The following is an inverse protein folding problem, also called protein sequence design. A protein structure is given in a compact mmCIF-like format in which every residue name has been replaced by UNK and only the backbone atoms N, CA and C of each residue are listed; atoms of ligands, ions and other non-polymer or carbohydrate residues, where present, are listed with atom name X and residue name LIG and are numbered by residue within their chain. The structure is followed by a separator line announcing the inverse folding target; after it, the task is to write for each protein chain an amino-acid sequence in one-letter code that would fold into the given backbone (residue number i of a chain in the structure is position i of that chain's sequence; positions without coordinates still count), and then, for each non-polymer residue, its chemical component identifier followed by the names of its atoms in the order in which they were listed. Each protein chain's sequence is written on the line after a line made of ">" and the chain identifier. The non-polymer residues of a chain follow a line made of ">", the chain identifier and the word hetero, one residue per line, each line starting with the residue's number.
data_IF_013332455655
#
_entry.id   IF_013332455655
#
_cell.length_a   1.000
_cell.length_b   1.000
_cell.length_c   1.000
_cell.angle_alpha   90.00
_cell.angle_beta   90.00
_cell.angle_gamma   90.00
#
_symmetry.space_group_name_H-M   'P 1'
#
loop_
_entity.id
_entity.type
_entity.pdbx_description
1 polymer ?
#
# COMPACT_ATOMS: atom_id res chain seq x y z
N UNK A 1 5.30 3.84 0.59
CA UNK A 1 4.81 4.95 0.57
C UNK A 1 5.67 6.00 -0.05
N UNK A 2 4.64 7.12 -0.45
CA UNK A 2 4.68 8.88 -0.51
C UNK A 2 5.22 9.79 0.72
N UNK A 3 5.79 10.47 0.01
CA UNK A 3 5.43 11.94 0.93
C UNK A 3 5.00 12.93 0.27
N UNK A 4 3.69 13.19 0.47
CA UNK A 4 2.86 15.08 -0.22
C UNK A 4 3.12 15.92 0.81
N UNK A 5 3.92 16.98 0.08
CA UNK A 5 3.67 18.45 1.01
C UNK A 5 3.35 19.63 0.46
N UNK A 6 2.68 20.48 1.01
CA UNK A 6 2.67 22.06 0.81
C UNK A 6 3.92 22.31 0.70
N UNK A 7 3.80 23.42 -0.46
CA UNK A 7 5.15 24.23 -0.74
C UNK A 7 4.52 25.34 -0.42
N UNK A 8 5.68 25.74 0.93
CA UNK A 8 5.46 27.38 1.78
C UNK A 8 6.12 28.21 0.23
N UNK A 9 5.80 29.00 0.09
CA UNK A 9 6.18 30.27 -0.87
C UNK A 9 6.13 30.98 0.39
N UNK A 10 8.11 31.38 0.56
CA UNK A 10 8.47 32.31 1.25
C UNK A 10 8.77 33.57 0.63
N UNK A 11 7.71 34.47 0.52
CA UNK A 11 7.67 36.24 0.20
C UNK A 11 9.22 36.15 0.33
N UNK A 12 9.58 35.80 -0.64
CA UNK A 12 11.00 36.85 -1.06
C UNK A 12 11.16 37.91 -1.10
N UNK A 13 12.16 38.75 -0.47
CA UNK A 13 11.89 40.07 -0.67
C UNK A 13 11.76 40.86 -2.25
N UNK A 14 11.53 41.99 -1.70
CA UNK A 14 11.42 43.09 -2.98
C UNK A 14 10.55 43.08 -4.57
N UNK A 15 9.00 42.28 -4.25
CA UNK A 15 8.54 43.23 -5.59
C UNK A 15 7.36 43.92 -5.09
N UNK A 16 6.73 44.92 -5.37
CA UNK A 16 5.71 45.72 -5.08
C UNK A 16 4.57 45.04 -5.26
N UNK A 17 3.10 45.35 -4.22
CA UNK A 17 1.97 43.88 -4.68
C UNK A 17 1.16 44.90 -5.52
N UNK A 18 1.50 44.23 -6.62
CA UNK A 18 0.13 44.97 -7.72
C UNK A 18 -1.13 43.44 -7.58
N UNK A 19 -2.38 43.78 -7.22
CA UNK A 19 -3.36 43.51 -7.58
C UNK A 19 -3.27 41.83 -7.01
N UNK A 20 -3.89 41.26 -5.61
CA UNK A 20 -4.81 40.84 -5.38
C UNK A 20 -4.81 38.95 -6.53
N UNK A 21 -3.81 38.81 -6.62
CA UNK A 21 -3.62 36.97 -6.91
C UNK A 21 -3.92 36.54 -5.56
N UNK A 22 -4.44 35.76 -5.34
CA UNK A 22 -4.16 34.62 -4.08
C UNK A 22 -3.05 33.67 -4.67
N UNK A 23 -2.55 33.73 -4.20
CA UNK A 23 -0.99 33.05 -4.03
C UNK A 23 -1.58 31.03 -4.42
N UNK A 24 -1.37 30.72 -5.30
CA UNK A 24 -1.33 29.65 -5.68
C UNK A 24 -0.65 28.76 -4.92
N UNK A 25 -1.36 27.61 -4.32
CA UNK A 25 -0.30 26.65 -3.07
C UNK A 25 -0.02 25.39 -4.23
N UNK A 26 1.25 25.75 -4.32
CA UNK A 26 1.70 24.28 -4.57
C UNK A 26 2.22 23.21 -3.83
N UNK A 27 2.41 21.91 -4.38
CA UNK A 27 2.16 20.35 -3.83
C UNK A 27 3.38 20.30 -3.77
N UNK A 28 4.53 19.64 -3.37
CA UNK A 28 5.32 18.62 -3.57
C UNK A 28 5.45 17.05 -3.57
N UNK A 29 5.54 16.05 -4.00
CA UNK A 29 5.33 14.63 -3.97
C UNK A 29 6.79 14.31 -4.13
N UNK A 30 6.95 13.68 -2.95
CA UNK A 30 8.06 12.45 -3.17
C UNK A 30 7.90 11.30 -2.71
N UNK A 31 8.35 10.68 -3.88
CA UNK A 31 7.76 8.82 -4.30
C UNK A 31 8.89 8.44 -4.14
N UNK A 32 9.71 7.77 -2.72
CA UNK A 32 10.44 6.71 -2.55
C UNK A 32 10.01 5.24 -3.56
N UNK A 33 11.12 4.92 -4.67
CA UNK A 33 11.37 3.97 -5.44
C UNK A 33 11.73 2.60 -5.23
N UNK A 34 11.12 1.58 -5.61
CA UNK A 34 11.99 -0.01 -5.83
C UNK A 34 12.48 0.30 -7.21
N UNK A 35 13.66 0.05 -7.26
CA UNK A 35 14.37 -0.51 -8.60
C UNK A 35 15.31 -1.25 -8.46
N UNK A 36 14.85 -2.53 -9.22
CA UNK A 36 15.80 -3.71 -9.08
C UNK A 36 15.56 -4.16 -8.01
N UNK A 37 16.96 -4.50 -7.54
CA UNK A 37 17.35 -5.24 -6.30
C UNK A 37 17.33 -4.06 -5.38
N UNK A 38 17.12 -2.77 -4.91
CA UNK A 38 17.31 -2.03 -4.19
C UNK A 38 15.67 -1.21 -3.67
N UNK A 39 15.73 -1.10 -2.53
CA UNK A 39 14.29 -0.36 -2.01
C UNK A 39 14.92 0.79 -1.59
N UNK A 40 14.00 2.17 -1.79
CA UNK A 40 14.35 3.03 -1.14
C UNK A 40 13.02 3.63 -0.28
N UNK A 41 13.47 4.25 1.21
CA UNK A 41 12.31 4.64 1.65
C UNK A 41 12.54 6.07 2.55
N UNK A 42 11.51 6.67 2.60
CA UNK A 42 12.28 8.11 3.34
C UNK A 42 11.72 7.51 4.75
N UNK A 43 12.72 8.16 5.47
CA UNK A 43 12.63 8.17 7.15
C UNK A 43 12.88 9.51 8.18
N UNK A 44 12.12 9.68 9.16
CA UNK A 44 12.30 10.94 9.27
C UNK A 44 13.05 10.99 10.89
N UNK A 45 14.01 11.60 10.66
CA UNK A 45 14.96 12.05 11.54
C UNK A 45 14.90 13.61 12.52
N UNK A 46 15.79 13.55 13.44
CA UNK A 46 15.24 14.64 14.30
C UNK A 46 14.95 16.37 13.77
N UNK A 47 15.66 16.43 12.83
CA UNK A 47 15.47 17.58 12.30
C UNK A 47 15.83 17.49 10.47
N UNK A 48 15.99 16.66 10.21
CA UNK A 48 15.97 16.09 8.95
C UNK A 48 15.15 15.10 8.34
N UNK A 49 15.27 15.14 6.90
CA UNK A 49 14.20 14.26 5.94
C UNK A 49 15.48 12.97 5.39
N UNK A 50 15.40 11.93 5.97
CA UNK A 50 16.74 10.78 5.40
C UNK A 50 15.82 10.20 4.42
N UNK A 51 16.68 9.89 3.02
CA UNK A 51 16.15 8.68 2.61
C UNK A 51 17.14 7.76 2.20
N UNK A 52 16.83 6.22 2.97
CA UNK A 52 17.39 5.57 2.84
C UNK A 52 17.50 4.42 1.75
N UNK A 53 18.38 3.29 1.51
CA UNK A 53 18.14 2.70 0.14
C UNK A 53 19.09 1.36 0.86
N UNK A 54 18.33 0.16 0.74
CA UNK A 54 18.94 -0.67 1.21
C UNK A 54 17.71 -1.97 0.48
N UNK A 55 18.89 -3.37 0.07
CA UNK A 55 18.96 -4.26 -0.62
C UNK A 55 18.17 -5.35 0.42
N UNK A 56 18.36 -5.27 1.26
CA UNK A 56 17.71 -6.28 2.51
C UNK A 56 18.60 -7.44 2.71
N UNK A 57 20.01 -7.21 1.73
CA UNK A 57 20.89 -8.37 1.86
C UNK A 57 22.81 -7.46 2.23
N UNK A 58 23.37 -8.34 3.00
CA UNK A 58 24.44 -7.31 4.09
C UNK A 58 25.41 -8.00 2.80
N UNK A 59 25.54 -8.92 1.69
CA UNK A 59 26.62 -9.28 0.42
C UNK A 59 26.06 -8.83 -0.81
N UNK A 60 25.00 -7.90 -0.55
CA UNK A 60 24.36 -7.46 -1.83
C UNK A 60 24.65 -5.87 -1.48
N UNK A 61 25.50 -5.08 -2.76
CA UNK A 61 25.75 -3.75 -2.95
C UNK A 61 24.49 -2.92 -3.81
N UNK A 62 24.00 -2.02 -3.08
CA UNK A 62 23.46 -1.15 -4.32
C UNK A 62 24.07 -1.06 -5.13
N UNK A 63 23.28 -1.12 -6.53
CA UNK A 63 24.17 -0.48 -8.39
C UNK A 63 23.77 0.93 -8.00
N UNK A 64 25.04 1.42 -8.88
CA UNK A 64 25.21 2.88 -8.73
C UNK A 64 24.33 3.69 -9.65
N UNK A 65 23.54 3.11 -10.23
CA UNK A 65 22.21 3.33 -11.23
C UNK A 65 20.94 3.02 -10.64
N UNK A 66 20.96 3.16 -9.35
CA UNK A 66 19.69 3.28 -8.61
C UNK A 66 18.72 4.29 -8.76
N UNK A 67 17.07 3.86 -9.54
CA UNK A 67 16.77 5.32 -8.87
C UNK A 67 15.91 4.91 -7.69
N UNK A 68 16.16 5.75 -7.16
CA UNK A 68 15.90 5.87 -5.37
C UNK A 68 14.69 6.54 -5.16
N UNK A 69 14.38 8.04 -5.44
CA UNK A 69 13.40 8.86 -5.55
C UNK A 69 13.06 9.61 -6.61
N UNK A 70 11.58 9.83 -7.32
CA UNK A 70 10.81 10.51 -7.73
C UNK A 70 10.05 11.76 -6.92
N UNK A 71 10.40 12.85 -7.77
CA UNK A 71 9.94 14.52 -6.88
C UNK A 71 8.95 14.98 -8.36
N UNK A 72 8.09 15.18 -7.88
CA UNK A 72 7.52 16.20 -8.84
C UNK A 72 6.67 17.14 -7.92
N UNK A 73 6.26 18.73 -8.82
CA UNK A 73 5.52 19.30 -8.00
C UNK A 73 4.18 19.89 -9.07
N UNK A 74 3.29 20.16 -8.29
CA UNK A 74 2.09 20.29 -8.86
C UNK A 74 1.01 21.47 -8.11
N UNK A 75 -0.25 21.72 -8.54
CA UNK A 75 -1.12 22.75 -7.82
C UNK A 75 -2.33 21.48 -7.43
N UNK A 76 -3.19 20.83 -8.23
CA UNK A 76 -3.70 19.89 -7.91
C UNK A 76 -3.04 18.74 -6.92
N UNK A 77 -2.94 18.47 -5.76
CA UNK A 77 -2.41 17.36 -5.45
C UNK A 77 -2.46 15.87 -6.01
N UNK A 78 -4.22 15.79 -6.05
CA UNK A 78 -4.76 14.33 -6.61
C UNK A 78 -4.14 14.11 -7.91
N UNK A 79 -4.25 15.16 -8.90
CA UNK A 79 -3.28 14.81 -10.03
C UNK A 79 -2.15 14.79 -9.95
N UNK A 80 -1.14 15.10 -9.35
CA UNK A 80 0.08 15.18 -8.94
C UNK A 80 0.54 13.72 -8.55
N UNK A 81 -1.01 12.87 -7.39
CA UNK A 81 0.06 11.68 -7.03
C UNK A 81 -0.45 10.85 -8.38
N UNK A 82 -1.56 11.18 -9.32
CA UNK A 82 -2.07 10.23 -10.41
C UNK A 82 -1.23 10.37 -11.24
N UNK A 83 -0.14 11.47 -11.55
CA UNK A 83 0.56 11.33 -12.69
C UNK A 83 2.10 11.02 -12.10
N UNK A 84 2.12 11.44 -11.02
CA UNK A 84 3.45 10.78 -10.60
C UNK A 84 3.32 9.10 -10.49
N UNK A 85 2.26 8.67 -9.82
CA UNK A 85 2.57 6.90 -10.25
C UNK A 85 2.52 6.22 -11.29
N UNK A 86 1.82 7.44 -12.66
CA UNK A 86 1.98 6.72 -13.80
C UNK A 86 3.38 6.90 -14.94
N UNK A 87 3.96 8.11 -14.49
CA UNK A 87 5.24 8.61 -14.90
C UNK A 87 6.14 7.35 -14.19
N UNK A 88 6.27 7.23 -13.28
CA UNK A 88 7.04 6.39 -12.33
C UNK A 88 6.95 4.86 -12.78
N UNK A 89 5.38 4.54 -13.77
CA UNK A 89 5.36 3.04 -13.71
C UNK A 89 5.67 2.59 -15.46
N UNK A 90 5.71 4.22 -16.07
CA UNK A 90 5.99 3.75 -17.45
C UNK A 90 7.63 4.02 -16.88
N UNK A 91 8.16 4.90 -16.10
CA UNK A 91 9.81 4.98 -16.09
C UNK A 91 10.52 3.17 -15.81
N UNK A 92 9.82 2.78 -14.75
CA UNK A 92 10.79 1.55 -14.57
C UNK A 92 10.05 0.50 -15.09
N UNK A 93 9.19 0.43 -15.56
CA UNK A 93 8.54 -0.84 -16.71
C UNK A 93 8.04 -1.92 -15.84
N UNK A 94 7.93 -1.35 -14.06
CA UNK A 94 8.05 -3.29 -13.23
C UNK A 94 6.59 -2.93 -12.70
N UNK A 95 5.67 -2.36 -12.68
CA UNK A 95 4.08 -2.41 -12.32
C UNK A 95 3.66 -1.15 -13.61
N UNK A 96 1.95 -1.80 -12.86
CA UNK A 96 0.73 -1.17 -13.68
C UNK A 96 -0.06 -0.15 -12.74
N UNK A 97 -0.30 0.99 -13.17
CA UNK A 97 -1.40 1.76 -12.22
C UNK A 97 -2.75 0.67 -12.78
N UNK A 98 -3.60 1.07 -11.54
CA UNK A 98 -5.32 0.76 -11.17
C UNK A 98 -5.70 1.08 -12.56
N UNK A 99 -5.50 2.04 -13.33
CA UNK A 99 -6.15 2.53 -14.50
C UNK A 99 -5.62 1.57 -15.48
N UNK A 100 -4.85 1.01 -15.74
CA UNK A 100 -4.46 0.34 -16.52
C UNK A 100 -4.46 -1.47 -16.33
N UNK A 101 -5.37 -1.97 -15.65
CA UNK A 101 -5.82 -3.27 -15.04
C UNK A 101 -7.21 -3.31 -15.03
N UNK A 102 -7.26 -4.29 -15.83
CA UNK A 102 -8.98 -5.33 -16.03
C UNK A 102 -9.17 -5.63 -14.47
N UNK A 103 -10.08 -5.68 -13.52
CA UNK A 103 -9.95 -5.38 -12.49
C UNK A 103 -11.27 -6.69 -12.86
N UNK A 104 -10.83 -8.02 -12.16
CA UNK A 104 -11.23 -9.25 -12.25
C UNK A 104 -13.26 -9.55 -11.47
N UNK A 105 -13.77 -10.20 -11.94
CA UNK A 105 -14.98 -9.67 -11.51
C UNK A 105 -15.08 -10.60 -10.16
N UNK A 106 -13.98 -10.64 -9.20
CA UNK A 106 -13.97 -11.21 -7.78
C UNK A 106 -13.91 -9.84 -6.99
N UNK A 107 -13.61 -8.33 -7.45
CA UNK A 107 -13.45 -7.45 -6.54
C UNK A 107 -14.81 -6.98 -6.16
N UNK A 108 -15.97 -7.69 -6.83
CA UNK A 108 -17.59 -6.95 -6.54
C UNK A 108 -18.21 -8.27 -5.61
N UNK A 109 -17.06 -9.67 -5.23
CA UNK A 109 -18.05 -10.08 -4.76
C UNK A 109 -17.48 -9.87 -2.72
N UNK A 110 -18.28 -10.38 -2.32
CA UNK A 110 -18.43 -9.99 -0.53
C UNK A 110 -16.81 -11.19 -0.51
N UNK A 111 -15.77 -10.84 0.76
CA UNK A 111 -14.71 -11.38 0.78
C UNK A 111 -14.85 -11.50 2.21
N UNK A 112 -13.77 -12.01 2.83
CA UNK A 112 -13.57 -12.86 4.40
C UNK A 112 -12.36 -12.50 4.74
N UNK A 113 -11.63 -11.91 5.66
CA UNK A 113 -10.47 -11.78 5.80
C UNK A 113 -10.33 -12.47 7.32
N UNK A 114 -9.58 -13.42 7.77
CA UNK A 114 -9.11 -13.74 8.67
C UNK A 114 -8.78 -12.96 10.38
N UNK A 115 -8.12 -11.86 9.97
CA UNK A 115 -7.64 -10.79 10.65
C UNK A 115 -9.16 -9.98 11.01
N UNK A 116 -10.22 -9.98 10.22
CA UNK A 116 -11.39 -9.53 11.56
C UNK A 116 -12.17 -10.57 12.45
N UNK A 117 -11.52 -11.23 12.96
CA UNK A 117 -12.32 -12.44 13.71
C UNK A 117 -10.74 -13.02 14.90
N UNK A 118 -9.99 -13.26 14.19
CA UNK A 118 -8.97 -13.98 14.74
C UNK A 118 -7.54 -13.56 14.88
N UNK A 119 -7.51 -12.22 14.62
CA UNK A 119 -6.14 -11.54 14.27
C UNK A 119 -5.13 -12.15 14.30
N UNK A 120 -4.21 -12.93 15.19
CA UNK A 120 -3.01 -13.48 14.84
C UNK A 120 -3.07 -15.55 15.26
N UNK A 121 -4.89 -15.42 15.52
CA UNK A 121 -5.20 -16.77 16.34
C UNK A 121 -5.63 -17.71 15.54
N UNK A 122 -5.64 -17.69 14.63
CA UNK A 122 -6.10 -18.40 13.05
C UNK A 122 -5.62 -20.04 13.27
N UNK A 123 -7.24 -20.85 13.19
CA UNK A 123 -6.59 -22.22 13.44
C UNK A 123 -7.77 -22.44 12.24
N UNK A 124 -7.14 -24.02 11.75
CA UNK A 124 -8.13 -24.43 10.64
C UNK A 124 -9.49 -24.77 11.04
N UNK A 125 -9.67 -25.38 12.42
CA UNK A 125 -11.42 -25.32 12.91
C UNK A 125 -12.27 -23.95 12.50
N UNK A 126 -11.42 -22.79 13.66
CA UNK A 126 -11.87 -21.25 13.54
C UNK A 126 -12.58 -20.93 12.13
N UNK A 127 -11.18 -21.32 10.56
CA UNK A 127 -11.47 -20.66 9.54
C UNK A 127 -13.30 -21.63 8.92
N UNK A 128 -12.81 -22.82 9.32
CA UNK A 128 -14.12 -23.99 8.91
C UNK A 128 -15.40 -23.48 9.84
N UNK A 129 -15.06 -23.06 11.00
CA UNK A 129 -16.32 -22.68 11.84
C UNK A 129 -17.25 -21.37 11.20
N UNK A 130 -16.12 -20.07 10.82
CA UNK A 130 -16.45 -18.97 10.29
C UNK A 130 -17.13 -18.92 9.16
N UNK A 131 -16.68 -19.95 8.07
CA UNK A 131 -17.09 -19.98 6.74
C UNK A 131 -18.47 -20.69 7.13
N UNK A 132 -18.80 -21.68 7.98
CA UNK A 132 -20.43 -21.85 7.94
C UNK A 132 -20.87 -21.54 8.65
N UNK A 133 -20.94 -20.05 9.63
CA UNK A 133 -21.70 -19.33 10.03
C UNK A 133 -21.82 -17.92 9.16
N UNK A 134 -21.23 -17.76 8.42
CA UNK A 134 -21.54 -16.64 6.96
C UNK A 134 -22.34 -17.28 6.46
N UNK A 135 -22.18 -18.52 6.06
CA UNK A 135 -23.25 -19.38 4.93
C UNK A 135 -24.13 -19.37 5.85
N UNK A 136 -24.50 -19.72 6.87
CA UNK A 136 -25.94 -20.08 7.26
C UNK A 136 -26.46 -18.55 7.84
N UNK A 137 -25.66 -17.37 8.12
CA UNK A 137 -26.54 -16.10 7.84
C UNK A 137 -27.28 -15.23 6.54
N UNK A 138 -26.25 -16.66 5.50
CA UNK A 138 -26.81 -16.31 4.34
C UNK A 138 -25.65 -15.28 3.18
N UNK A 139 -24.83 -14.80 3.63
CA UNK A 139 -23.34 -13.82 3.42
C UNK A 139 -22.67 -15.07 2.86
N UNK A 140 -22.53 -15.84 2.69
CA UNK A 140 -21.49 -16.78 2.11
C UNK A 140 -19.76 -15.80 1.07
N UNK A 141 -18.66 -15.84 1.89
CA UNK A 141 -17.88 -15.69 0.81
C UNK A 141 -17.53 -15.99 -0.16
N UNK A 142 -16.87 -15.31 -0.93
CA UNK A 142 -16.73 -15.68 -2.12
C UNK A 142 -14.93 -15.78 -2.71
N UNK A 143 -14.46 -14.84 -1.53
CA UNK A 143 -12.98 -14.29 -1.60
C UNK A 143 -12.98 -14.79 0.33
N UNK A 144 -11.12 -15.35 0.36
CA UNK A 144 -10.55 -15.89 1.62
C UNK A 144 -9.13 -15.16 1.67
N UNK A 145 -9.16 -14.70 3.08
CA UNK A 145 -8.12 -14.20 3.13
C UNK A 145 -7.44 -14.47 4.27
N UNK A 146 -6.56 -15.12 4.39
CA UNK A 146 -6.17 -16.30 5.50
C UNK A 146 -4.90 -15.14 5.52
N UNK A 147 -5.33 -14.13 6.76
CA UNK A 147 -4.09 -13.22 7.55
C UNK A 147 -3.29 -14.14 8.30
N UNK A 148 -2.17 -12.83 9.24
CA UNK A 148 -1.48 -13.20 9.76
C UNK A 148 -1.51 -14.29 10.70
N UNK A 149 -0.90 -14.89 11.29
CA UNK A 149 -0.91 -16.03 12.55
C UNK A 149 -1.47 -17.43 11.82
N UNK A 150 -1.47 -17.49 10.71
CA UNK A 150 -2.31 -18.87 10.24
C UNK A 150 -0.58 -19.46 10.13
N UNK A 151 0.76 -19.27 10.15
CA UNK A 151 2.25 -19.38 10.10
C UNK A 151 2.28 -19.98 11.96
N UNK A 152 3.38 -21.32 11.38
CA UNK A 152 3.48 -21.51 12.91
C UNK A 152 5.29 -20.49 12.91
N UNK A 153 5.65 -19.86 13.92
CA UNK A 153 6.88 -18.56 14.07
C UNK A 153 7.76 -19.25 15.03
N UNK A 154 9.06 -19.69 14.74
CA UNK A 154 9.58 -19.75 16.15
C UNK A 154 9.76 -18.52 16.86
N UNK A 155 9.75 -18.37 18.13
CA UNK A 155 10.17 -17.31 18.93
C UNK A 155 11.66 -16.48 18.82
N UNK A 156 11.54 -15.55 18.06
CA UNK A 156 12.77 -14.71 18.20
C UNK A 156 13.32 -14.96 18.91
N UNK A 157 15.04 -15.51 18.95
CA UNK A 157 15.82 -15.41 20.30
C UNK A 157 15.90 -14.12 20.67
N UNK A 158 15.57 -13.69 21.71
CA UNK A 158 15.92 -12.44 22.24
C UNK A 158 16.91 -12.22 22.78
N UNK A 159 17.73 -11.97 21.68
CA UNK A 159 19.12 -11.56 22.05
C UNK A 159 19.08 -9.92 22.98
N UNK A 160 18.92 -10.50 24.11
CA UNK A 160 19.25 -9.21 25.34
C UNK A 160 21.10 -9.43 25.31
N UNK A 161 21.48 -7.51 24.98
CA UNK A 161 22.61 -7.26 25.05
C UNK A 161 23.03 -7.14 26.71
N UNK A 162 23.65 -8.25 26.84
CA UNK A 162 24.32 -8.55 28.24
C UNK A 162 25.21 -7.13 28.59
N UNK A 163 25.05 -6.89 30.24
CA UNK A 163 25.62 -5.70 30.14
C UNK A 163 27.53 -5.20 29.91
N UNK A 164 27.72 -6.40 29.33
CA UNK A 164 29.27 -6.23 28.56
C UNK A 164 29.29 -6.61 26.99
N UNK A 165 27.87 -6.67 26.83
CA UNK A 165 27.96 -6.23 24.89
C UNK A 165 28.41 -8.07 24.38
N UNK A 166 28.58 -8.46 24.84
CA UNK A 166 28.57 -9.84 24.67
C UNK A 166 26.83 -10.76 24.23
N UNK A 167 26.90 -10.95 22.58
CA UNK A 167 25.61 -11.99 22.39
C UNK A 167 26.01 -13.22 22.97
N UNK A 168 24.69 -13.48 23.98
CA UNK A 168 24.90 -14.68 24.40
C UNK A 168 23.19 -15.49 23.64
N UNK A 169 23.70 -16.28 22.61
CA UNK A 169 22.67 -17.11 22.31
C UNK A 169 22.77 -18.58 22.80
N UNK A 170 21.29 -18.58 23.20
CA UNK A 170 20.65 -19.32 23.81
C UNK A 170 19.65 -20.76 22.69
N UNK A 171 20.87 -21.88 22.70
CA UNK A 171 20.71 -22.55 21.88
C UNK A 171 19.46 -23.48 22.28
N UNK A 172 18.19 -23.21 21.25
CA UNK A 172 17.34 -24.47 21.31
C UNK A 172 17.38 -25.47 21.21
N UNK A 173 16.51 -26.56 21.57
CA UNK A 173 17.09 -27.95 21.36
C UNK A 173 16.39 -28.47 19.99
N UNK A 174 17.45 -28.96 18.86
CA UNK A 174 16.84 -29.53 17.66
C UNK A 174 16.20 -31.01 18.21
N UNK A 175 15.05 -30.87 17.46
CA UNK A 175 14.52 -32.18 17.10
C UNK A 175 13.71 -32.24 15.44
N UNK A 176 14.03 -32.67 14.76
CA UNK A 176 12.80 -33.73 13.96
C UNK A 176 12.15 -34.68 14.64
N UNK A 177 10.75 -34.15 13.75
CA UNK A 177 9.89 -35.31 13.63
C UNK A 177 8.25 -34.38 14.31
N UNK A 178 7.76 -34.89 13.00
CA UNK A 178 6.34 -34.88 12.87
C UNK A 178 5.75 -33.70 13.71
N UNK A 179 4.58 -33.74 12.39
CA UNK A 179 3.48 -32.26 12.96
C UNK A 179 2.69 -32.90 13.47
N UNK A 180 2.05 -32.64 15.05
CA UNK A 180 1.41 -32.23 16.33
C UNK A 180 1.40 -31.50 16.83
N UNK A 181 0.26 -30.62 16.20
CA UNK A 181 -0.21 -29.37 16.92
C UNK A 181 -0.49 -29.82 18.58
N UNK A 182 -0.09 -29.37 19.40
CA UNK A 182 0.03 -29.65 20.96
C UNK A 182 -1.51 -28.61 21.06
N UNK A 183 -2.14 -29.56 21.81
CA UNK A 183 -3.34 -28.36 22.74
C UNK A 183 -3.74 -27.24 23.23
N UNK A 184 -4.00 -25.99 23.17
CA UNK A 184 -4.60 -24.22 23.66
C UNK A 184 -3.78 -24.41 24.90
N UNK A 185 -2.76 -24.28 25.36
CA UNK A 185 -2.42 -23.23 26.59
C UNK A 185 -1.31 -22.84 26.11
N UNK A 186 -0.93 -21.18 27.17
CA UNK A 186 -1.70 -20.76 27.97
C UNK A 186 -1.97 -19.06 27.83
N UNK A 187 -2.87 -18.43 28.47
CA UNK A 187 -3.63 -17.03 28.10
C UNK A 187 -2.43 -15.94 28.62
N UNK A 188 -2.27 -15.23 27.52
CA UNK A 188 -1.01 -14.05 27.25
C UNK A 188 -2.17 -13.18 28.39
N UNK A 189 -2.60 -13.05 29.31
CA UNK A 189 -3.33 -12.02 30.16
C UNK A 189 -2.51 -10.58 30.44
N UNK A 190 -2.55 -9.94 29.08
CA UNK A 190 -1.97 -8.72 28.68
C UNK A 190 -3.46 -8.40 29.21
N UNK A 191 -3.79 -6.84 29.85
CA UNK A 191 -5.06 -5.96 29.66
C UNK A 191 -5.59 -5.51 28.65
N UNK A 192 -4.41 -4.92 27.76
CA UNK A 192 -4.76 -4.70 26.00
C UNK A 192 -5.41 -5.48 25.31
N UNK A 193 -5.02 -7.08 25.72
CA UNK A 193 -5.54 -8.27 24.86
C UNK A 193 -7.21 -8.07 25.52
N UNK A 194 -7.30 -8.17 26.34
CA UNK A 194 -8.71 -8.85 27.29
C UNK A 194 -9.64 -7.62 26.70
N UNK A 195 -9.26 -5.85 26.44
CA UNK A 195 -10.02 -5.46 25.97
C UNK A 195 -10.48 -5.06 24.75
N UNK A 196 -9.92 -5.88 23.65
CA UNK A 196 -9.86 -6.08 22.27
C UNK A 196 -11.06 -6.98 21.89
N UNK A 197 -11.41 -7.98 22.93
CA UNK A 197 -12.19 -9.28 23.35
C UNK A 197 -13.60 -8.86 23.59
N UNK A 198 -14.21 -7.91 24.23
CA UNK A 198 -15.53 -7.64 24.02
C UNK A 198 -15.77 -6.72 22.55
N UNK A 199 -16.96 -7.20 22.52
CA UNK A 199 -18.13 -7.03 21.17
C UNK A 199 -18.27 -5.12 21.89
N UNK A 200 -18.46 -4.03 20.83
CA UNK A 200 -19.43 -3.05 21.55
C UNK A 200 -21.11 -3.56 21.84
N UNK A 201 -21.35 -2.91 23.18
CA UNK A 201 -22.73 -2.76 23.20
C UNK A 201 -23.55 -1.81 22.09
N UNK A 202 -24.93 -2.33 21.90
CA UNK A 202 -25.41 -2.06 21.03
C UNK A 202 -25.96 -0.78 21.23
N UNK A 203 -25.59 0.25 20.87
CA UNK A 203 -26.56 1.56 20.28
C UNK A 203 -27.75 1.51 19.92
N UNK A 204 -29.04 1.59 20.77
CA UNK A 204 -30.42 2.06 20.36
C UNK A 204 -30.29 3.13 19.07
N UNK A 205 -29.58 3.03 17.93
CA UNK A 205 -30.22 3.81 16.64
C UNK A 205 -31.56 3.49 16.78
N UNK A 206 -32.37 5.02 17.08
CA UNK A 206 -33.73 5.14 16.28
C UNK A 206 -34.15 5.46 14.88
N UNK A 207 -34.82 4.62 13.71
CA UNK A 207 -34.80 4.60 12.92
C UNK A 207 -35.93 5.69 12.53
N UNK A 208 -35.73 6.44 11.94
CA UNK A 208 -36.47 7.64 11.29
C UNK A 208 -37.05 7.05 9.70
N UNK A 209 -38.15 7.11 9.70
CA UNK A 209 -38.77 6.08 8.47
C UNK A 209 -39.01 7.50 7.29
N UNK A 210 -37.97 7.74 6.39
CA UNK A 210 -38.67 8.39 5.03
C UNK A 210 -39.20 7.92 3.89
N UNK A 211 -40.65 7.48 3.92
CA UNK A 211 -40.86 6.92 2.68
C UNK A 211 -40.98 7.79 1.56
N UNK A 212 -40.64 7.37 0.43
CA UNK A 212 -40.63 8.11 -1.01
C UNK A 212 -40.99 6.59 -1.77
N UNK A 213 -42.12 6.59 -2.33
CA UNK A 213 -42.69 6.15 -3.71
C UNK A 213 -42.16 6.53 -4.87
N UNK A 214 -41.99 5.59 -5.83
CA UNK A 214 -42.26 5.42 -6.99
C UNK A 214 -41.74 4.14 -8.21
N UNK A 215 -43.13 3.65 -8.48
CA UNK A 215 -43.09 2.59 -9.44
C UNK A 215 -42.26 1.30 -10.10
N UNK A 216 -42.79 0.54 -10.39
CA UNK A 216 -42.26 -0.75 -11.16
C UNK A 216 -41.97 -0.72 -12.29
N UNK A 217 -41.23 -1.70 -12.86
CA UNK A 217 -39.88 -1.35 -14.07
C UNK A 217 -40.89 -1.83 -15.49
N UNK A 218 -39.90 -1.70 -16.60
CA UNK A 218 -40.09 -1.43 -17.84
C UNK A 218 -38.72 -2.04 -18.35
N UNK A 219 -38.92 -3.05 -19.91
CA UNK A 219 -38.33 -4.13 -20.20
C UNK A 219 -36.69 -3.50 -20.64
N UNK A 220 -36.05 -4.88 -20.37
CA UNK A 220 -34.33 -4.76 -21.00
C UNK A 220 -34.04 -4.13 -22.29
N UNK A 221 -33.08 -3.69 -22.76
CA UNK A 221 -32.56 -3.81 -24.14
C UNK A 221 -31.45 -4.25 -24.23
N UNK A 222 -31.10 -4.47 -25.80
CA UNK A 222 -30.16 -5.53 -26.48
C UNK A 222 -29.54 -5.69 -26.39
N UNK A 223 -28.50 -6.95 -26.82
CA UNK A 223 -26.93 -7.19 -27.27
C UNK A 223 -26.51 -6.64 -27.93
N UNK A 224 -25.07 -5.90 -27.58
CA UNK A 224 -24.53 -5.49 -28.58
C UNK A 224 -23.04 -6.07 -29.48
N UNK A 225 -23.41 -6.34 -30.93
CA UNK A 225 -22.64 -6.84 -32.00
C UNK A 225 -21.08 -6.83 -31.91
N UNK A 226 -20.45 -7.55 -31.80
CA UNK A 226 -18.40 -7.25 -31.90
C UNK A 226 -18.05 -6.41 -33.40
N UNK A 227 -17.55 -5.29 -33.00
CA UNK A 227 -16.71 -4.56 -33.68
C UNK A 227 -15.38 -4.74 -33.54
N UNK A 228 -14.47 -5.06 -34.94
CA UNK A 228 -13.39 -5.23 -35.42
C UNK A 228 -12.80 -3.97 -35.43
N UNK A 229 -11.26 -3.95 -34.74
CA UNK A 229 -10.31 -2.65 -35.00
C UNK A 229 -8.76 -3.29 -34.98
N UNK A 230 -8.19 -3.07 -35.98
CA UNK A 230 -7.19 -3.52 -36.71
C UNK A 230 -5.73 -2.94 -35.81
N UNK A 231 -4.92 -3.62 -35.80
CA UNK A 231 -3.75 -2.62 -34.77
C UNK A 231 -2.72 -2.94 -35.71
N UNK A 232 -2.15 -1.35 -35.80
CA UNK A 232 -0.81 -1.08 -36.75
C UNK A 232 0.54 -0.96 -35.22
N UNK A 233 0.80 -2.16 -35.68
CA UNK A 233 2.40 -1.87 -35.21
C UNK A 233 3.28 -1.26 -35.66
N UNK A 234 3.67 -0.22 -35.08
CA UNK A 234 4.69 0.26 -35.81
C UNK A 234 6.24 0.20 -34.48
N UNK A 235 6.96 -0.48 -34.74
CA UNK A 235 8.17 -0.33 -33.86
C UNK A 235 9.23 1.14 -34.16
N UNK A 236 9.61 1.46 -32.95
CA UNK A 236 10.95 2.13 -33.52
C UNK A 236 11.76 2.19 -31.83
N UNK A 237 12.83 1.72 -32.08
CA UNK A 237 14.27 1.76 -31.23
C UNK A 237 14.50 2.81 -30.27
N UNK A 238 15.53 2.08 -29.50
CA UNK A 238 16.23 2.74 -28.49
C UNK A 238 16.98 4.21 -28.85
N UNK A 239 17.07 5.17 -27.62
CA UNK A 239 17.76 6.19 -27.50
C UNK A 239 17.90 6.63 -26.10
N UNK A 240 19.06 7.17 -25.59
CA UNK A 240 19.71 7.64 -24.75
C UNK A 240 18.93 9.30 -24.40
N UNK A 241 19.17 9.52 -23.16
CA UNK A 241 18.92 10.53 -22.00
C UNK A 241 17.99 11.58 -22.67
N UNK A 242 17.12 12.51 -22.04
CA UNK A 242 16.45 13.71 -21.59
C UNK A 242 16.05 13.90 -23.56
N UNK A 243 14.78 13.48 -23.25
CA UNK A 243 13.55 13.96 -24.15
C UNK A 243 12.47 14.94 -23.23
N UNK A 244 12.46 16.33 -23.68
CA UNK A 244 11.62 17.03 -22.56
C UNK A 244 10.32 17.02 -23.73
N UNK A 245 9.33 16.30 -23.78
CA UNK A 245 8.20 16.35 -24.35
C UNK A 245 7.79 16.47 -23.51
N UNK A 246 6.64 17.58 -23.41
CA UNK A 246 4.93 18.01 -23.20
C UNK A 246 5.56 17.92 -21.17
N UNK A 247 6.21 19.22 -20.96
CA UNK A 247 6.16 20.04 -19.62
C UNK A 247 5.08 21.26 -19.93
N UNK A 248 3.44 21.08 -19.50
CA UNK A 248 2.75 21.98 -19.65
C UNK A 248 2.76 22.87 -18.74
N UNK A 249 3.09 24.26 -18.67
CA UNK A 249 4.20 24.88 -17.70
C UNK A 249 3.73 25.60 -16.34
N UNK A 250 4.69 25.14 -15.42
CA UNK A 250 4.25 24.80 -14.72
C UNK A 250 4.74 23.91 -13.45
N UNK A 251 5.30 22.55 -14.22
CA UNK A 251 5.17 21.38 -13.70
C UNK A 251 6.26 20.89 -13.94
N UNK A 252 7.50 20.49 -12.55
CA UNK A 252 8.68 19.75 -12.72
C UNK A 252 8.62 18.41 -12.51
N UNK A 253 9.22 17.81 -12.98
CA UNK A 253 9.34 16.43 -12.72
C UNK A 253 11.18 15.80 -12.54
N UNK A 254 11.66 14.88 -11.65
CA UNK A 254 12.67 14.60 -11.65
C UNK A 254 12.75 13.08 -10.91
N UNK A 255 13.78 12.15 -11.11
CA UNK A 255 14.08 10.88 -10.55
C UNK A 255 15.34 11.03 -10.22
N UNK A 256 15.69 11.06 -9.61
CA UNK A 256 16.86 10.94 -8.41
C UNK A 256 18.12 9.38 -8.11
N UNK A 257 19.06 9.56 -8.84
CA UNK A 257 19.69 8.31 -8.85
C UNK A 257 20.61 8.05 -7.58
N UNK A 258 20.71 6.68 -6.67
CA UNK A 258 21.58 6.63 -5.65
C UNK A 258 22.96 7.23 -5.85
N UNK A 259 23.74 7.74 -6.88
CA UNK A 259 24.49 8.15 -6.36
C UNK A 259 24.63 9.63 -7.19
N UNK A 260 23.62 10.52 -6.85
CA UNK A 260 22.75 11.90 -6.87
C UNK A 260 22.74 12.77 -5.58
N UNK A 261 22.40 11.69 -4.56
CA UNK A 261 22.16 11.55 -3.33
C UNK A 261 23.72 12.22 -2.05
#
# INVERSE_FOLDING_TARGET
>A
QFLLTELSTTPGATTTPSSSSAAATAYALLLPLTDRTARATLRGARRNLELQIETGDEDTAVPDNTRALYVAAGTDPFELVQRGMREVSEQLGTFRTLSQKTLPPSVDFFGWCTWDAFYSSVTPQGVCDGLRSLRAAGVPPRNLVLDDGWQSVEPEAQQSLGPSGEVQQSLGPSAGGEAHNPPASSHDDSPLSQQLQQPPEPEQVETQQAAKSLASPSDPPSKPQPRTSQSNLRALSSSSANDPALVEEGQAASVISATEL
#
